data_IF_778071736602
#
_entry.id   IF_778071736602
#
_cell.length_a   1.000
_cell.length_b   1.000
_cell.length_c   1.000
_cell.angle_alpha   90.00
_cell.angle_beta   90.00
_cell.angle_gamma   90.00
#
_symmetry.space_group_name_H-M   'P 1'
#
loop_
_entity.id
_entity.type
_entity.pdbx_description
1 polymer ?
#
# COMPACT_ATOMS: atom_id res chain seq x y z
N UNK A 1 37.55 41.06 -38.65
CA UNK A 1 35.92 41.03 -38.22
C UNK A 1 35.37 39.54 -38.44
N UNK A 2 35.64 38.65 -40.05
CA UNK A 2 34.79 37.58 -39.97
C UNK A 2 35.37 35.98 -39.41
N UNK A 3 36.84 36.34 -38.91
CA UNK A 3 37.29 35.12 -38.21
C UNK A 3 37.04 35.10 -36.70
N UNK A 4 36.93 36.19 -35.83
CA UNK A 4 36.71 36.37 -34.83
C UNK A 4 34.71 36.42 -34.53
N UNK A 5 33.83 36.62 -35.48
CA UNK A 5 32.35 35.85 -35.74
C UNK A 5 32.43 34.53 -35.18
N UNK A 6 33.49 33.66 -36.35
CA UNK A 6 33.63 31.98 -36.48
C UNK A 6 34.04 31.67 -35.23
N UNK A 7 34.64 32.32 -34.28
CA UNK A 7 35.47 31.34 -33.42
C UNK A 7 34.50 31.50 -32.00
N UNK A 8 33.59 32.79 -32.00
CA UNK A 8 32.16 32.97 -31.02
C UNK A 8 30.99 31.97 -30.99
N UNK A 9 30.88 31.84 -32.49
CA UNK A 9 29.90 30.68 -32.61
C UNK A 9 30.49 29.58 -32.39
N UNK A 10 31.21 28.88 -32.03
CA UNK A 10 31.98 27.75 -31.87
C UNK A 10 31.69 27.32 -30.13
N UNK A 11 31.85 29.09 -29.57
CA UNK A 11 32.04 28.73 -28.11
C UNK A 11 30.40 28.40 -27.64
N UNK A 12 29.68 29.51 -27.74
CA UNK A 12 28.28 29.45 -27.81
C UNK A 12 27.53 28.13 -27.70
N UNK A 13 28.05 27.34 -29.00
CA UNK A 13 27.16 26.10 -29.38
C UNK A 13 28.01 24.82 -28.19
N UNK A 14 28.97 25.08 -27.72
CA UNK A 14 29.55 24.00 -26.12
C UNK A 14 29.16 24.78 -25.33
N UNK A 15 28.29 25.60 -24.96
CA UNK A 15 27.63 25.74 -23.68
C UNK A 15 26.31 25.46 -23.64
N UNK A 16 25.54 23.97 -24.49
CA UNK A 16 24.87 23.51 -24.75
C UNK A 16 24.86 22.92 -23.57
N UNK A 17 23.98 23.45 -22.24
CA UNK A 17 24.43 22.56 -21.01
C UNK A 17 23.42 20.97 -21.43
N UNK A 18 24.48 20.13 -21.33
CA UNK A 18 23.82 18.73 -21.19
C UNK A 18 22.84 18.39 -20.14
N UNK A 19 21.81 19.01 -19.97
CA UNK A 19 20.62 18.92 -18.68
C UNK A 19 20.50 17.46 -18.82
N UNK A 20 21.02 17.06 -17.89
CA UNK A 20 21.18 15.47 -16.86
C UNK A 20 19.76 15.06 -17.12
N UNK A 21 19.16 14.55 -18.16
CA UNK A 21 17.32 14.02 -17.57
C UNK A 21 17.63 13.13 -16.38
N UNK A 22 16.97 14.41 -15.17
CA UNK A 22 16.65 13.50 -14.46
C UNK A 22 15.18 12.95 -14.17
N UNK A 23 15.49 11.64 -14.28
CA UNK A 23 14.33 10.81 -14.57
C UNK A 23 14.86 9.83 -13.47
N UNK A 24 13.47 9.54 -12.69
CA UNK A 24 13.66 8.70 -11.66
C UNK A 24 13.37 7.05 -12.05
N UNK A 25 14.62 6.37 -11.14
CA UNK A 25 14.89 4.88 -11.93
C UNK A 25 13.66 3.69 -11.22
N UNK A 26 13.01 3.12 -12.01
CA UNK A 26 11.96 2.31 -11.96
C UNK A 26 12.05 1.30 -10.37
N UNK A 27 13.44 1.35 -10.19
CA UNK A 27 13.75 0.33 -9.21
C UNK A 27 13.80 1.07 -7.77
N UNK A 28 13.73 2.47 -7.71
CA UNK A 28 13.98 3.34 -6.94
C UNK A 28 12.56 3.26 -6.00
N UNK A 29 13.00 3.38 -4.58
CA UNK A 29 12.51 2.54 -3.59
C UNK A 29 11.24 3.95 -3.29
N UNK A 30 10.05 3.63 -3.42
CA UNK A 30 8.81 4.16 -3.30
C UNK A 30 8.20 4.64 -1.61
N UNK A 31 7.31 5.03 -1.39
CA UNK A 31 6.17 5.21 -0.05
C UNK A 31 5.92 3.46 0.01
N UNK A 32 6.34 3.24 0.90
CA UNK A 32 6.01 1.29 0.83
C UNK A 32 4.68 1.12 1.14
N UNK A 33 3.68 0.06 1.14
CA UNK A 33 2.67 -0.66 1.32
C UNK A 33 2.71 -0.73 2.44
N UNK A 34 1.81 -0.97 3.76
CA UNK A 34 1.80 -2.32 4.30
C UNK A 34 1.72 -3.50 3.92
N UNK A 35 2.29 -4.67 4.58
CA UNK A 35 2.94 -5.98 3.80
C UNK A 35 2.06 -6.97 4.87
N UNK A 36 0.60 -7.69 4.66
CA UNK A 36 0.25 -8.24 5.68
C UNK A 36 0.54 -9.53 5.05
N UNK A 37 0.32 -10.66 5.76
CA UNK A 37 0.38 -12.17 5.48
C UNK A 37 -0.76 -12.86 6.43
N UNK A 38 -1.68 -13.35 5.45
CA UNK A 38 -2.51 -14.41 5.99
C UNK A 38 -2.17 -16.04 6.41
N UNK A 39 -2.71 -16.17 7.53
CA UNK A 39 -2.45 -17.65 8.15
C UNK A 39 -3.95 -18.61 8.74
N UNK A 40 -3.91 -19.56 9.12
CA UNK A 40 -4.51 -20.18 9.24
C UNK A 40 -4.72 -20.31 10.94
N UNK A 41 -5.82 -20.10 11.74
CA UNK A 41 -6.22 -19.59 12.81
C UNK A 41 -5.96 -21.21 13.97
N UNK A 42 -6.53 -22.32 12.96
CA UNK A 42 -6.08 -23.81 13.34
C UNK A 42 -4.67 -24.21 13.31
N UNK A 43 -3.98 -23.29 12.51
CA UNK A 43 -2.64 -24.14 12.12
C UNK A 43 -1.61 -23.35 11.90
N UNK A 44 -1.53 -22.37 12.78
CA UNK A 44 -0.85 -20.93 12.72
C UNK A 44 0.57 -20.98 12.03
N UNK A 45 1.65 -22.14 11.58
CA UNK A 45 2.14 -22.15 11.03
C UNK A 45 2.15 -22.12 9.00
N UNK A 46 0.49 -22.55 9.06
CA UNK A 46 -0.03 -22.39 7.54
C UNK A 46 -0.34 -21.39 7.21
N UNK A 47 -0.03 -20.93 5.87
CA UNK A 47 -0.40 -19.85 5.38
C UNK A 47 -1.41 -20.11 4.35
N UNK A 48 -2.54 -18.85 4.85
CA UNK A 48 -3.66 -19.40 4.41
C UNK A 48 -4.29 -18.39 3.18
N UNK A 49 -4.75 -18.89 2.09
CA UNK A 49 -5.13 -17.65 1.03
C UNK A 49 -6.88 -17.56 1.69
N UNK A 50 -6.59 -15.73 1.86
CA UNK A 50 -8.10 -15.61 1.82
C UNK A 50 -9.33 -15.61 0.66
N UNK A 51 -10.71 -15.52 0.59
CA UNK A 51 -11.39 -16.02 -0.56
C UNK A 51 -12.19 -14.31 -0.62
N UNK A 52 -11.63 -13.84 -1.89
CA UNK A 52 -12.50 -12.90 -2.27
C UNK A 52 -12.35 -12.03 -1.43
N UNK A 53 -11.06 -11.32 -0.55
CA UNK A 53 -11.04 -10.48 -0.39
C UNK A 53 -11.13 -9.35 -0.68
N UNK A 54 -11.92 -8.44 -0.51
CA UNK A 54 -11.95 -6.65 -0.87
C UNK A 54 -11.43 -5.66 0.59
N UNK A 55 -10.21 -4.91 0.52
CA UNK A 55 -10.33 -3.88 1.08
C UNK A 55 -10.32 -2.82 0.90
N UNK A 56 -11.49 -1.91 1.95
CA UNK A 56 -11.69 -0.36 1.51
C UNK A 56 -11.35 0.38 2.35
N UNK A 57 -10.43 1.44 2.07
CA UNK A 57 -10.21 2.72 2.79
C UNK A 57 -11.69 3.32 3.66
N UNK A 58 -11.47 3.71 4.96
CA UNK A 58 -12.44 4.78 5.40
C UNK A 58 -13.02 3.73 6.43
N UNK A 59 -13.61 3.93 7.68
CA UNK A 59 -15.08 3.59 8.15
C UNK A 59 -16.21 3.48 7.73
N UNK A 60 -16.39 4.04 6.52
CA UNK A 60 -17.61 4.25 6.10
C UNK A 60 -17.58 5.52 4.93
N UNK A 61 -18.67 5.66 4.07
CA UNK A 61 -18.36 6.00 2.90
C UNK A 61 -17.77 5.94 1.88
N UNK A 62 -16.48 5.67 1.79
CA UNK A 62 -15.89 5.25 0.79
C UNK A 62 -16.27 3.93 0.30
N UNK A 63 -16.76 3.79 -0.73
CA UNK A 63 -16.90 2.81 -2.12
C UNK A 63 -15.62 2.04 -2.36
N UNK A 64 -14.32 2.72 -3.18
CA UNK A 64 -13.71 2.21 -3.94
C UNK A 64 -12.86 1.33 -2.90
N UNK A 65 -12.56 -0.18 -3.47
CA UNK A 65 -11.58 -0.96 -3.29
C UNK A 65 -10.09 -0.69 -3.04
N UNK A 66 -9.22 -1.21 -2.49
CA UNK A 66 -7.80 -1.31 -3.13
C UNK A 66 -7.69 -2.43 -4.37
N UNK A 67 -7.17 -1.71 -5.97
CA UNK A 67 -7.42 -2.37 -6.39
C UNK A 67 -5.84 -3.64 -6.57
N UNK A 68 -6.26 -4.37 -6.20
CA UNK A 68 -5.89 -5.90 -6.33
C UNK A 68 -5.54 -6.61 -7.70
N UNK A 69 -6.27 -6.59 -9.07
CA UNK A 69 -6.05 -6.56 -10.31
C UNK A 69 -6.05 -6.02 -10.99
N UNK A 70 -4.75 -5.28 -11.45
CA UNK A 70 -4.59 -3.95 -12.14
C UNK A 70 -4.58 -4.18 -13.94
N UNK A 71 -4.65 -5.85 -13.99
CA UNK A 71 -5.03 -5.83 -15.62
C UNK A 71 -6.42 -5.95 -16.07
N UNK A 72 -7.13 -5.69 -14.96
CA UNK A 72 -8.86 -5.41 -15.33
C UNK A 72 -9.09 -3.57 -15.04
N UNK A 73 -9.05 -3.39 -16.10
CA UNK A 73 -9.13 -1.91 -16.47
C UNK A 73 -10.68 -1.49 -16.10
N UNK A 74 -11.68 -2.19 -16.07
CA UNK A 74 -12.88 -1.83 -16.10
C UNK A 74 -13.08 -1.83 -14.70
N UNK A 75 -13.49 -0.25 -13.54
CA UNK A 75 -13.55 0.35 -13.20
C UNK A 75 -14.66 -0.16 -11.96
N UNK A 76 -15.62 -1.00 -12.56
CA UNK A 76 -17.42 -1.11 -12.33
C UNK A 76 -17.24 -2.79 -11.99
N UNK A 77 -16.28 -3.60 -12.57
CA UNK A 77 -16.05 -4.57 -12.17
C UNK A 77 -15.27 -5.06 -10.91
N UNK A 78 -16.09 -5.59 -9.80
CA UNK A 78 -15.49 -6.04 -8.38
C UNK A 78 -14.64 -6.94 -8.56
N UNK A 79 -14.73 -7.80 -9.09
CA UNK A 79 -13.12 -8.84 -9.57
C UNK A 79 -11.86 -7.86 -9.46
N UNK A 80 -11.96 -6.50 -9.90
CA UNK A 80 -10.84 -5.66 -10.06
C UNK A 80 -9.63 -5.09 -8.84
N UNK A 81 -11.21 -5.18 -7.41
CA UNK A 81 -11.15 -5.15 -5.99
C UNK A 81 -10.71 -6.29 -4.90
N UNK A 82 -10.64 -7.33 -5.66
CA UNK A 82 -10.54 -7.99 -4.87
C UNK A 82 -9.42 -9.69 -4.73
N UNK A 83 -9.39 -10.25 -4.06
CA UNK A 83 -7.75 -11.20 -3.62
C UNK A 83 -8.15 -12.46 -3.08
N UNK A 84 -7.46 -13.61 -3.68
CA UNK A 84 -7.27 -14.77 -3.41
C UNK A 84 -5.97 -15.37 -2.94
N UNK A 85 -5.00 -14.08 -2.46
CA UNK A 85 -3.68 -14.23 -2.04
C UNK A 85 -3.60 -15.04 -0.43
N UNK A 86 -2.45 -15.41 -0.04
CA UNK A 86 -2.25 -14.99 1.73
C UNK A 86 -1.54 -14.38 1.77
N UNK A 87 -1.09 -13.06 1.19
CA UNK A 87 -0.34 -11.47 0.77
C UNK A 87 -0.81 -10.45 0.40
N UNK A 88 -0.87 -9.87 0.73
CA UNK A 88 -1.37 -8.40 -0.12
C UNK A 88 -0.72 -7.12 0.68
N UNK A 89 -0.58 -6.16 -0.10
CA UNK A 89 -0.29 -4.75 0.19
C UNK A 89 -0.86 -3.85 0.14
N UNK A 90 -1.33 -2.89 0.85
CA UNK A 90 -2.08 -2.11 1.24
C UNK A 90 -1.34 -0.58 2.00
N UNK A 91 -1.91 0.41 1.19
CA UNK A 91 -1.02 1.51 0.75
C UNK A 91 -1.37 2.49 2.96
N UNK A 92 -0.77 3.27 3.34
CA UNK A 92 -0.72 3.57 4.36
C UNK A 92 -0.71 5.65 4.27
N UNK A 93 -1.98 6.09 4.73
CA UNK A 93 -2.21 7.46 4.56
C UNK A 93 -0.86 8.21 4.98
N UNK A 94 -0.42 9.35 3.85
CA UNK A 94 0.72 10.05 4.23
C UNK A 94 0.17 11.55 5.16
N UNK A 95 -0.96 11.93 5.47
CA UNK A 95 -1.69 12.92 5.31
C UNK A 95 -1.92 12.91 7.07
N UNK A 96 -2.10 11.49 7.23
CA UNK A 96 -2.78 11.55 8.62
C UNK A 96 -1.29 10.24 9.38
N UNK A 97 -1.78 10.17 10.78
CA UNK A 97 -1.34 9.58 11.35
C UNK A 97 -1.78 7.96 11.92
N UNK A 98 -2.72 8.05 11.27
CA UNK A 98 -3.80 7.13 10.93
C UNK A 98 -4.37 6.46 9.60
N UNK A 99 -4.34 4.94 9.42
CA UNK A 99 -5.35 4.28 8.09
C UNK A 99 -6.49 3.65 9.27
N UNK A 100 -7.87 3.62 8.66
CA UNK A 100 -8.84 2.42 8.84
C UNK A 100 -9.54 1.67 7.36
N UNK A 101 -9.37 0.62 7.50
CA UNK A 101 -10.05 -0.20 6.52
C UNK A 101 -11.16 -1.18 6.96
N UNK A 102 -11.55 -1.34 6.59
CA UNK A 102 -13.04 -2.64 6.19
C UNK A 102 -11.98 -3.61 5.37
N UNK A 103 -12.20 -4.44 6.30
CA UNK A 103 -11.81 -5.83 5.67
C UNK A 103 -12.75 -6.81 5.47
N UNK A 104 -13.72 -6.85 3.96
CA UNK A 104 -14.13 -7.61 3.74
C UNK A 104 -14.08 -9.02 3.14
N UNK A 105 -14.44 -10.58 4.08
CA UNK A 105 -14.32 -11.53 3.96
C UNK A 105 -15.25 -11.87 2.73
N UNK A 106 -14.71 -12.12 1.68
CA UNK A 106 -15.63 -13.49 0.86
C UNK A 106 -16.63 -12.19 -0.08
N UNK A 107 -16.58 -11.07 0.21
CA UNK A 107 -16.64 -10.17 -0.78
C UNK A 107 -18.12 -10.49 -1.87
N UNK A 108 -17.40 -11.80 -2.70
CA UNK A 108 -17.84 -12.01 -4.11
C UNK A 108 -19.69 -12.68 -4.20
N UNK A 109 -19.09 -13.08 -2.46
CA UNK A 109 -20.25 -14.53 -2.37
C UNK A 109 -21.57 -13.34 -2.77
N UNK A 110 -22.84 -14.62 -3.15
CA UNK A 110 -23.91 -14.52 -3.35
C UNK A 110 -24.59 -14.76 -2.35
N UNK A 111 -24.27 -15.03 -1.42
CA UNK A 111 -25.19 -15.94 0.19
C UNK A 111 -24.06 -14.64 1.25
N UNK A 112 -24.92 -13.94 1.61
CA UNK A 112 -24.69 -12.35 2.30
C UNK A 112 -24.24 -13.32 4.21
N UNK A 113 -24.84 -14.29 4.59
CA UNK A 113 -24.20 -14.94 5.44
C UNK A 113 -22.87 -15.58 5.73
N UNK A 114 -22.29 -15.18 4.52
CA UNK A 114 -20.85 -15.92 4.11
C UNK A 114 -20.08 -14.58 4.05
N UNK A 115 -20.44 -13.72 4.26
CA UNK A 115 -19.45 -12.26 4.03
C UNK A 115 -19.45 -11.92 5.76
N UNK A 116 -18.42 -11.28 5.43
CA UNK A 116 -18.14 -10.82 7.11
C UNK A 116 -17.19 -9.59 7.27
N UNK A 117 -17.46 -8.51 7.76
CA UNK A 117 -16.78 -7.33 7.41
C UNK A 117 -15.96 -7.14 8.54
N UNK A 118 -14.50 -6.83 8.99
CA UNK A 118 -14.18 -6.42 10.50
C UNK A 118 -13.56 -5.14 9.69
N UNK A 119 -13.24 -4.14 10.76
CA UNK A 119 -12.78 -2.53 10.65
C UNK A 119 -11.05 -2.95 11.41
N UNK A 120 -10.17 -2.81 10.27
CA UNK A 120 -8.95 -2.52 11.21
C UNK A 120 -8.06 -1.43 10.73
N UNK A 121 -7.83 -0.68 11.74
CA UNK A 121 -7.56 0.59 11.81
C UNK A 121 -5.58 0.39 12.42
N UNK A 122 -4.87 1.01 11.75
CA UNK A 122 -3.79 1.22 12.00
C UNK A 122 -3.19 2.84 12.66
N UNK A 123 -2.07 2.70 13.43
CA UNK A 123 -1.89 4.02 14.18
C UNK A 123 -0.32 4.00 14.07
N UNK A 124 -0.20 4.63 13.57
CA UNK A 124 1.79 5.35 13.35
C UNK A 124 2.08 6.62 13.10
N UNK A 125 3.37 6.57 13.12
CA UNK A 125 3.77 8.04 12.74
C UNK A 125 4.78 7.53 11.35
N UNK A 126 4.68 9.01 11.03
CA UNK A 126 5.21 9.38 9.66
C UNK A 126 6.41 10.29 8.94
N UNK A 127 7.85 9.86 8.13
CA UNK A 127 8.61 10.72 7.83
C UNK A 127 8.59 10.90 6.83
N UNK A 128 8.92 11.92 5.84
CA UNK A 128 9.10 12.05 4.87
C UNK A 128 10.71 11.95 4.20
N UNK A 129 11.28 11.23 3.49
CA UNK A 129 13.01 10.79 3.45
C UNK A 129 13.10 11.52 1.72
N UNK A 130 14.16 12.26 2.03
CA UNK A 130 14.55 12.76 0.21
C UNK A 130 14.92 11.79 -0.47
N UNK A 131 14.85 11.67 -1.39
CA UNK A 131 15.33 10.18 -2.31
C UNK A 131 16.31 10.93 -3.33
N UNK A 132 16.13 11.64 -4.01
CA UNK A 132 16.81 12.67 -4.89
C UNK A 132 16.32 13.66 -5.66
N UNK A 133 16.74 14.59 -6.87
CA UNK A 133 16.00 15.52 -7.52
C UNK A 133 15.02 15.41 -8.20
N UNK A 134 15.22 14.10 -9.00
CA UNK A 134 14.21 13.36 -9.95
C UNK A 134 13.40 12.49 -9.03
N UNK A 135 13.52 11.96 -8.11
CA UNK A 135 12.16 11.20 -7.40
C UNK A 135 11.69 11.49 -5.86
N UNK A 136 12.09 13.28 -5.56
CA UNK A 136 11.01 13.27 -4.85
C UNK A 136 11.55 12.81 -3.61
N UNK A 137 10.37 12.87 -2.75
CA UNK A 137 10.58 12.60 -1.37
C UNK A 137 9.56 10.59 -1.49
N UNK A 138 10.01 10.24 -0.52
CA UNK A 138 9.25 9.30 0.22
C UNK A 138 9.10 9.05 1.50
N UNK A 139 7.97 8.73 2.20
CA UNK A 139 7.10 8.73 3.51
C UNK A 139 7.39 6.88 4.10
N UNK A 140 7.91 7.11 4.97
CA UNK A 140 8.09 6.00 5.60
C UNK A 140 7.24 5.93 6.59
N UNK A 141 6.87 4.49 7.41
CA UNK A 141 5.44 4.85 8.48
C UNK A 141 6.66 3.78 10.04
N UNK A 142 6.43 4.26 11.25
CA UNK A 142 6.36 3.34 11.85
C UNK A 142 5.25 3.04 12.54
N UNK A 143 4.69 1.66 12.98
CA UNK A 143 3.83 1.66 13.74
C UNK A 143 3.90 2.20 15.09
N UNK A 144 2.42 2.14 15.86
CA UNK A 144 2.64 2.67 17.28
C UNK A 144 3.07 1.40 18.17
N UNK A 145 4.13 1.54 19.23
CA UNK A 145 4.63 0.46 19.92
C UNK A 145 3.32 -0.03 20.81
N UNK A 146 2.72 0.68 21.63
CA UNK A 146 1.78 0.40 22.71
C UNK A 146 0.78 -0.06 22.31
N UNK A 147 0.04 0.43 20.77
CA UNK A 147 -1.47 0.38 20.25
C UNK A 147 -1.45 0.62 18.57
N UNK A 148 -0.98 -0.26 17.82
CA UNK A 148 -0.32 -0.15 16.60
C UNK A 148 -1.35 -0.70 16.20
N UNK A 149 -2.52 -1.03 16.49
CA UNK A 149 -3.81 -1.29 15.81
C UNK A 149 -5.23 -1.39 16.60
N UNK A 150 -6.52 -1.27 15.81
CA UNK A 150 -7.23 -1.62 16.79
C UNK A 150 -8.14 -2.63 15.73
N UNK A 151 -8.82 -3.57 16.44
CA UNK A 151 -10.27 -4.13 15.54
C UNK A 151 -11.63 -4.14 15.94
N UNK A 152 -12.40 -3.67 14.89
CA UNK A 152 -13.92 -3.24 15.64
C UNK A 152 -14.82 -4.17 14.59
N UNK A 153 -15.79 -5.30 14.97
CA UNK A 153 -17.09 -5.39 14.15
C UNK A 153 -17.61 -4.64 13.53
N UNK A 154 -18.13 -4.38 12.13
CA UNK A 154 -18.72 -3.92 11.34
C UNK A 154 -19.90 -3.77 11.42
N UNK A 155 -20.85 -5.37 12.06
CA UNK A 155 -21.99 -5.42 11.96
C UNK A 155 -22.35 -6.40 13.34
N UNK A 156 -23.36 -7.07 13.77
CA UNK A 156 -24.02 -7.82 14.42
C UNK A 156 -23.58 -9.36 14.49
N UNK A 157 -22.04 -9.93 13.39
CA UNK A 157 -22.26 -10.42 13.56
C UNK A 157 -21.03 -11.12 14.45
N UNK A 158 -20.12 -11.88 13.77
CA UNK A 158 -18.16 -12.08 14.57
C UNK A 158 -17.37 -11.73 14.38
N UNK A 159 -16.34 -11.42 14.39
CA UNK A 159 -14.88 -10.95 14.09
C UNK A 159 -14.74 -11.85 13.24
N UNK A 160 -14.47 -12.21 12.01
CA UNK A 160 -13.60 -12.78 11.06
C UNK A 160 -12.46 -13.19 11.89
N UNK A 161 -11.37 -11.85 11.22
CA UNK A 161 -10.06 -12.19 11.87
C UNK A 161 -10.29 -12.23 13.90
N UNK A 162 -9.34 -13.16 13.64
CA UNK A 162 -8.93 -14.03 14.68
C UNK A 162 -7.68 -13.25 16.09
N UNK A 163 -6.98 -13.35 15.19
CA UNK A 163 -5.56 -12.50 15.46
C UNK A 163 -4.61 -11.76 14.64
N UNK A 164 -3.73 -10.76 15.29
CA UNK A 164 -3.12 -9.91 14.46
C UNK A 164 -1.77 -9.74 15.23
N UNK A 165 -0.54 -10.04 14.87
CA UNK A 165 0.61 -9.84 15.38
C UNK A 165 1.30 -8.98 14.24
N UNK A 166 2.05 -7.60 15.40
CA UNK A 166 2.94 -6.82 14.49
C UNK A 166 4.50 -7.56 13.89
N UNK A 167 4.94 -8.05 13.34
CA UNK A 167 6.27 -8.08 13.36
C UNK A 167 6.61 -7.53 12.78
N UNK A 168 6.79 -5.74 12.53
CA UNK A 168 7.83 -5.23 11.89
C UNK A 168 6.82 -3.80 12.29
N UNK A 169 7.04 -3.07 13.12
CA UNK A 169 7.17 -1.90 13.51
C UNK A 169 7.25 -0.51 12.38
N UNK A 170 8.88 -0.82 11.83
CA UNK A 170 8.88 0.00 10.26
C UNK A 170 8.58 -0.50 9.21
N UNK A 171 7.78 0.38 8.60
CA UNK A 171 7.34 -0.45 7.18
C UNK A 171 7.97 0.48 6.30
N UNK A 172 9.23 0.26 5.88
CA UNK A 172 10.18 0.83 5.22
C UNK A 172 10.41 -0.15 3.36
N UNK A 173 10.05 -1.25 3.36
CA UNK A 173 10.29 -2.07 2.62
C UNK A 173 9.04 -2.69 1.94
N UNK A 174 8.34 -3.28 1.06
CA UNK A 174 8.07 -3.91 0.98
C UNK A 174 7.78 -6.11 0.38
N UNK A 175 9.16 -5.84 0.55
CA UNK A 175 9.68 -7.15 0.70
C UNK A 175 9.46 -8.49 2.10
N UNK A 176 9.22 -7.72 2.82
CA UNK A 176 9.02 -8.49 4.31
C UNK A 176 7.79 -8.43 4.78
N UNK A 177 7.14 -9.10 5.53
CA UNK A 177 5.88 -9.08 6.62
C UNK A 177 5.77 -8.34 7.45
N UNK A 178 4.83 -7.42 7.52
CA UNK A 178 4.77 -6.26 8.91
C UNK A 178 3.98 -7.14 9.72
N UNK A 179 2.67 -7.24 8.84
CA UNK A 179 1.28 -7.58 9.80
C UNK A 179 1.30 -9.08 9.54
N UNK A 180 0.87 -9.90 10.65
CA UNK A 180 0.31 -11.45 9.99
C UNK A 180 -1.34 -11.31 10.81
N UNK A 181 -2.19 -11.85 10.36
CA UNK A 181 -3.45 -11.92 10.51
C UNK A 181 -3.96 -13.34 10.44
N UNK A 182 -4.27 -13.98 11.50
CA UNK A 182 -5.43 -15.30 11.94
C UNK A 182 -6.57 -15.06 11.59
N UNK A 183 -7.45 -16.60 10.75
CA UNK A 183 -8.53 -16.15 10.27
C UNK A 183 -8.89 -17.79 10.14
#
# INVERSE_FOLDING_TARGET
>A
MKKIISLLLIFTFGLSSCEKDDICDANTPTTPRLVITFYSDAEPTLKQNVKDLMVIGGAEGENKGIVFNKSITDETNPARYVTNSNTVSIPLRTDQNTTTYRFVYNSLSTNPATKNTDILTFYYTHQNVYVSRACGFKTTFTLDQLKPFSLVDSGNDILWIKQIFVKKLNVELENETHVEIYF
#
